data_IF_062855667859
#
_entry.id   IF_062855667859
#
_cell.length_a   1.000
_cell.length_b   1.000
_cell.length_c   1.000
_cell.angle_alpha   90.00
_cell.angle_beta   90.00
_cell.angle_gamma   90.00
#
_symmetry.space_group_name_H-M   'P 1'
#
loop_
_entity.id
_entity.type
_entity.pdbx_description
1 polymer ?
#
# COMPACT_ATOMS: atom_id res chain seq x y z
N UNK A 1 1.75 14.48 39.95
CA UNK A 1 2.02 14.03 38.97
C UNK A 1 2.50 14.95 38.94
N UNK A 2 4.07 15.01 38.53
CA UNK A 2 5.04 16.15 38.35
C UNK A 2 4.78 16.62 36.77
N UNK A 3 5.23 17.14 36.12
CA UNK A 3 4.94 17.98 34.50
C UNK A 3 5.94 16.47 33.69
N UNK A 4 7.07 16.78 34.48
CA UNK A 4 7.84 15.90 34.45
C UNK A 4 8.07 14.39 33.59
N UNK A 5 7.04 13.86 34.73
CA UNK A 5 6.98 12.20 34.26
C UNK A 5 6.15 12.06 33.26
N UNK A 6 4.87 13.21 33.07
CA UNK A 6 4.30 12.69 31.74
C UNK A 6 5.21 12.90 30.68
N UNK A 7 5.87 13.69 30.52
CA UNK A 7 7.32 14.38 29.39
C UNK A 7 7.63 12.98 29.14
N UNK A 8 8.24 12.47 30.03
CA UNK A 8 9.27 11.13 30.11
C UNK A 8 8.43 9.98 29.54
N UNK A 9 7.10 10.24 29.62
CA UNK A 9 6.33 8.98 29.04
C UNK A 9 5.75 9.00 27.82
N UNK A 10 5.54 10.33 27.40
CA UNK A 10 5.20 10.77 25.74
C UNK A 10 6.55 10.38 24.92
N UNK A 11 8.27 11.14 25.72
CA UNK A 11 9.53 10.76 24.82
C UNK A 11 9.32 9.35 25.26
N UNK A 12 9.24 8.34 25.58
CA UNK A 12 9.34 7.00 25.63
C UNK A 12 8.20 6.50 24.66
N UNK A 13 7.15 6.53 24.82
CA UNK A 13 6.07 6.20 23.45
C UNK A 13 6.13 7.05 22.10
N UNK A 14 6.81 7.61 21.52
CA UNK A 14 7.46 8.29 20.83
C UNK A 14 8.42 7.38 20.08
N UNK A 15 9.58 7.48 20.77
CA UNK A 15 10.89 6.54 20.60
C UNK A 15 10.36 4.62 20.29
N UNK A 16 9.98 3.99 20.81
CA UNK A 16 8.83 3.19 21.15
C UNK A 16 8.20 2.62 19.53
N UNK A 17 7.17 3.78 18.93
CA UNK A 17 6.34 4.23 17.68
C UNK A 17 7.46 4.15 16.73
N UNK A 18 8.57 4.93 16.77
CA UNK A 18 9.47 5.01 15.96
C UNK A 18 10.15 3.66 15.66
N UNK A 19 10.64 3.01 16.20
CA UNK A 19 11.46 1.97 16.23
C UNK A 19 10.53 0.97 15.72
N UNK A 20 9.07 0.70 15.65
CA UNK A 20 8.08 -0.29 15.22
C UNK A 20 8.08 0.36 13.77
N UNK A 21 8.13 1.20 13.30
CA UNK A 21 7.83 2.12 12.36
C UNK A 21 8.75 1.75 11.55
N UNK A 22 10.32 1.74 12.24
CA UNK A 22 11.49 1.70 11.29
C UNK A 22 11.90 0.30 11.42
N UNK A 23 11.57 -0.56 11.86
CA UNK A 23 11.57 -1.94 12.17
C UNK A 23 10.62 -2.62 10.61
N UNK A 24 9.62 -2.01 10.40
CA UNK A 24 8.64 -2.05 9.56
C UNK A 24 9.09 -1.64 8.33
N UNK A 25 9.66 -0.38 7.92
CA UNK A 25 10.14 -0.08 7.08
C UNK A 25 11.47 -0.95 6.72
N UNK A 26 12.71 -1.28 7.39
CA UNK A 26 13.70 -2.50 7.07
C UNK A 26 12.91 -3.60 6.58
N UNK A 27 11.90 -4.49 7.03
CA UNK A 27 11.11 -5.26 6.79
C UNK A 27 10.37 -5.22 5.64
N UNK A 28 9.92 -3.81 5.34
CA UNK A 28 9.47 -4.12 3.67
C UNK A 28 10.56 -3.98 2.77
N UNK A 29 11.58 -3.46 3.19
CA UNK A 29 13.08 -3.32 1.98
C UNK A 29 13.07 -4.29 1.67
N UNK A 30 13.42 -5.42 3.22
CA UNK A 30 14.46 -6.91 2.69
C UNK A 30 13.41 -7.88 1.74
N UNK A 31 12.01 -7.37 2.05
CA UNK A 31 10.83 -8.08 1.20
C UNK A 31 11.00 -7.79 -0.78
N UNK A 32 11.37 -6.25 0.06
CA UNK A 32 11.22 -5.86 -1.66
C UNK A 32 12.69 -6.57 -2.37
N UNK A 33 13.86 -6.72 -1.96
CA UNK A 33 14.83 -6.90 -1.80
C UNK A 33 15.02 -8.57 -2.62
N UNK A 34 14.12 -9.09 -2.05
CA UNK A 34 13.85 -10.84 -1.75
C UNK A 34 13.21 -10.99 -3.23
N UNK A 35 12.23 -10.04 -3.25
CA UNK A 35 11.09 -10.20 -4.79
C UNK A 35 11.85 -9.88 -5.91
N UNK A 36 12.64 -8.49 -5.61
CA UNK A 36 13.52 -8.38 -6.63
C UNK A 36 15.10 -8.98 -7.48
N UNK A 37 15.24 -10.11 -6.78
CA UNK A 37 15.98 -10.96 -7.60
C UNK A 37 15.57 -12.32 -8.55
N UNK A 38 13.99 -11.68 -8.68
CA UNK A 38 13.16 -12.90 -9.74
C UNK A 38 12.66 -12.47 -10.92
N UNK A 39 12.83 -11.08 -11.25
CA UNK A 39 12.94 -10.34 -11.93
C UNK A 39 13.80 -10.20 -13.04
N UNK A 40 14.40 -11.23 -13.82
CA UNK A 40 15.57 -10.97 -15.10
C UNK A 40 15.41 -9.48 -15.74
N UNK A 41 16.33 -8.72 -15.27
CA UNK A 41 16.48 -7.25 -16.16
C UNK A 41 16.09 -7.59 -17.76
N UNK A 42 15.18 -7.62 -17.78
CA UNK A 42 14.98 -7.75 -19.70
C UNK A 42 14.53 -6.48 -19.68
N UNK A 43 15.42 -5.95 -20.84
CA UNK A 43 15.02 -4.43 -21.05
C UNK A 43 13.14 -4.02 -21.24
N UNK A 44 12.86 -3.37 -21.18
CA UNK A 44 11.29 -2.30 -22.13
C UNK A 44 10.32 -3.19 -21.98
N UNK A 45 9.04 -2.95 -21.79
CA UNK A 45 7.99 -3.25 -21.87
C UNK A 45 7.80 -4.72 -21.42
N UNK A 46 6.96 -4.90 -20.17
CA UNK A 46 6.15 -5.74 -19.75
C UNK A 46 5.04 -6.09 -20.30
N UNK A 47 5.00 -6.32 -21.58
CA UNK A 47 4.01 -6.85 -22.31
C UNK A 47 3.31 -8.02 -21.50
N UNK A 48 2.14 -7.93 -20.85
CA UNK A 48 1.59 -8.99 -19.76
C UNK A 48 0.26 -9.02 -21.08
N UNK A 49 0.51 -10.75 -20.98
CA UNK A 49 -0.72 -11.31 -21.64
C UNK A 49 -2.22 -10.88 -20.86
N UNK A 50 -3.12 -10.53 -21.72
CA UNK A 50 -4.67 -9.64 -21.55
C UNK A 50 -5.02 -10.86 -20.22
N UNK A 51 -4.70 -12.31 -20.78
CA UNK A 51 -5.27 -13.30 -19.23
C UNK A 51 -4.35 -13.61 -17.65
N UNK A 52 -3.12 -12.62 -18.15
CA UNK A 52 -3.01 -12.71 -16.57
C UNK A 52 -3.42 -11.23 -16.30
N UNK A 53 -4.13 -10.47 -16.45
CA UNK A 53 -4.50 -9.40 -15.81
C UNK A 53 -5.58 -9.56 -14.46
N UNK A 54 -6.34 -10.47 -14.44
CA UNK A 54 -7.19 -10.98 -13.46
C UNK A 54 -6.39 -11.81 -12.22
N UNK A 55 -5.43 -12.36 -12.55
CA UNK A 55 -4.63 -12.99 -11.45
C UNK A 55 -3.90 -11.69 -10.89
N UNK A 56 -2.89 -10.62 -11.45
CA UNK A 56 -2.73 -9.67 -10.86
C UNK A 56 -3.32 -9.01 -10.30
N UNK A 57 -4.53 -8.48 -10.65
CA UNK A 57 -5.63 -7.51 -10.13
C UNK A 57 -6.39 -8.34 -8.37
N UNK A 58 -6.34 -9.58 -8.61
CA UNK A 58 -6.64 -10.05 -7.46
C UNK A 58 -5.21 -10.76 -6.28
N UNK A 59 -3.67 -10.92 -6.93
CA UNK A 59 -3.25 -10.61 -6.08
C UNK A 59 -2.83 -9.01 -5.26
N UNK A 60 -2.97 -8.15 -6.04
CA UNK A 60 -3.02 -6.70 -6.06
C UNK A 60 -3.71 -6.13 -4.56
N UNK A 61 -5.42 -7.34 -4.78
CA UNK A 61 -6.53 -6.86 -3.48
C UNK A 61 -5.85 -7.59 -2.38
N UNK A 62 -5.72 -8.66 -2.74
CA UNK A 62 -4.97 -9.63 -1.54
C UNK A 62 -3.98 -8.81 -0.56
N UNK A 63 -2.68 -8.19 -1.41
CA UNK A 63 -1.50 -7.94 -0.87
C UNK A 63 -2.14 -6.37 -0.53
N UNK A 64 -3.27 -5.83 -0.80
CA UNK A 64 -3.70 -4.81 -0.08
C UNK A 64 -4.71 -4.73 1.51
N UNK A 65 -5.05 -6.08 1.25
CA UNK A 65 -5.97 -6.61 2.34
C UNK A 65 -4.75 -7.21 3.12
N UNK A 66 -4.16 -7.50 2.86
CA UNK A 66 -2.80 -8.09 4.49
C UNK A 66 -1.97 -6.85 4.52
N UNK A 67 -1.65 -5.79 4.10
CA UNK A 67 -1.54 -4.78 4.58
C UNK A 67 -2.09 -4.00 5.66
N UNK A 68 -3.67 -3.78 5.32
CA UNK A 68 -4.12 -3.03 6.28
C UNK A 68 -4.42 -3.86 7.07
N UNK A 69 -4.22 -5.01 7.48
CA UNK A 69 -4.65 -6.00 8.64
C UNK A 69 -3.44 -5.96 9.60
N UNK A 70 -2.26 -5.53 8.72
CA UNK A 70 -0.90 -5.77 9.69
C UNK A 70 -0.82 -4.00 10.23
N UNK A 71 -1.71 -3.33 9.56
CA UNK A 71 -1.51 -1.81 9.99
C UNK A 71 -2.52 -2.16 11.22
N UNK A 72 -3.57 -3.20 11.17
CA UNK A 72 -4.66 -2.84 12.44
C UNK A 72 -6.47 -2.52 11.59
N UNK A 73 -6.55 -2.75 10.73
CA UNK A 73 -7.05 -2.21 10.03
C UNK A 73 -8.04 -3.69 9.86
N UNK A 74 -8.66 -4.25 10.08
CA UNK A 74 -8.77 -5.44 9.87
C UNK A 74 -10.71 -5.29 9.42
N UNK A 75 -10.45 -6.56 8.83
CA UNK A 75 -12.18 -6.05 7.93
C UNK A 75 -11.78 -5.21 7.48
N UNK A 76 -11.15 -4.14 6.77
CA UNK A 76 -11.26 -3.32 5.44
C UNK A 76 -11.98 -3.38 4.41
N UNK A 77 -12.79 -3.19 3.69
CA UNK A 77 -13.57 -3.23 2.19
C UNK A 77 -12.34 -2.48 1.54
N UNK A 78 -11.74 -3.56 0.41
CA UNK A 78 -11.25 -3.11 -0.77
C UNK A 78 -11.84 -3.44 -1.70
N UNK A 79 -12.17 -2.48 -2.73
CA UNK A 79 -12.79 -2.39 -3.89
C UNK A 79 -11.45 -2.26 -5.33
N UNK A 80 -11.73 -2.71 -6.42
CA UNK A 80 -10.63 -2.61 -7.14
C UNK A 80 -11.54 -2.39 -8.68
N UNK A 81 -11.84 -1.32 -9.39
CA UNK A 81 -12.50 -0.95 -10.74
C UNK A 81 -11.06 -0.81 -11.75
N UNK A 82 -11.51 -1.44 -12.21
CA UNK A 82 -10.60 -0.78 -14.09
C UNK A 82 -11.68 -0.41 -15.23
N UNK A 83 -10.87 0.47 -15.62
CA UNK A 83 -11.56 1.27 -16.67
C UNK A 83 -10.85 1.47 -17.97
N UNK A 84 -10.91 0.87 -19.27
CA UNK A 84 -10.18 1.27 -20.22
C UNK A 84 -10.57 2.33 -21.04
N UNK A 85 -9.59 3.49 -21.36
CA UNK A 85 -10.08 3.97 -22.52
C UNK A 85 -9.74 3.57 -23.91
N UNK A 86 -9.77 3.98 -24.61
CA UNK A 86 -10.12 4.06 -26.09
C UNK A 86 -8.39 4.21 -26.99
N UNK A 87 -7.84 4.58 -26.10
CA UNK A 87 -6.02 4.11 -26.54
C UNK A 87 -6.00 2.99 -25.97
N UNK A 88 -6.48 2.27 -25.17
CA UNK A 88 -6.14 0.90 -24.69
C UNK A 88 -5.38 1.15 -23.23
N UNK A 89 -5.57 2.09 -22.61
CA UNK A 89 -4.94 2.35 -21.14
C UNK A 89 -5.63 1.98 -20.31
N UNK A 90 -5.60 1.22 -18.94
CA UNK A 90 -6.24 0.63 -18.34
C UNK A 90 -6.26 1.69 -16.50
N UNK A 91 -7.01 1.85 -16.35
CA UNK A 91 -7.00 2.69 -14.88
C UNK A 91 -7.78 2.27 -14.01
N UNK A 92 -6.87 1.76 -13.18
CA UNK A 92 -7.79 1.04 -12.00
C UNK A 92 -7.89 2.18 -11.03
N UNK A 93 -8.94 1.89 -10.11
CA UNK A 93 -9.63 2.82 -8.85
C UNK A 93 -9.23 1.89 -7.82
N UNK A 94 -8.91 2.12 -7.13
CA UNK A 94 -9.01 1.15 -5.91
C UNK A 94 -9.46 2.30 -4.69
N UNK A 95 -10.64 1.86 -3.93
CA UNK A 95 -10.99 1.88 -2.54
C UNK A 95 -11.11 1.42 -1.52
N UNK A 96 -11.22 2.17 -0.82
CA UNK A 96 -10.93 1.77 0.83
C UNK A 96 -12.22 2.20 1.57
N UNK A 97 -12.76 0.91 2.29
CA UNK A 97 -13.95 1.40 3.34
C UNK A 97 -12.81 0.74 4.75
N UNK A 98 -12.97 1.68 5.26
CA UNK A 98 -12.69 1.42 6.89
C UNK A 98 -13.12 2.69 7.41
N UNK A 99 -13.65 2.28 8.96
CA UNK A 99 -14.30 3.70 9.41
C UNK A 99 -13.01 4.35 10.12
N UNK A 100 -11.88 3.32 10.51
CA UNK A 100 -10.44 4.02 11.12
C UNK A 100 -9.30 5.23 10.35
N UNK A 101 -9.37 4.55 8.69
CA UNK A 101 -8.90 5.03 7.89
C UNK A 101 -9.28 6.62 7.72
N UNK A 102 -10.82 6.49 7.78
CA UNK A 102 -11.77 7.64 7.40
C UNK A 102 -11.57 8.91 8.14
N UNK A 103 -10.52 8.38 9.44
CA UNK A 103 -10.46 9.36 10.77
C UNK A 103 -9.22 9.67 10.20
N UNK A 104 -7.97 9.43 9.72
CA UNK A 104 -7.05 9.49 9.57
C UNK A 104 -7.04 11.26 9.14
N UNK A 105 -5.24 11.56 9.51
CA UNK A 105 -5.03 13.26 8.98
C UNK A 105 -5.05 12.79 7.61
N UNK A 106 -5.11 13.68 6.98
CA UNK A 106 -4.62 14.09 5.41
C UNK A 106 -3.37 13.19 5.09
N UNK A 107 -2.41 13.80 6.32
CA UNK A 107 -0.71 13.14 5.53
C UNK A 107 -0.78 11.70 6.23
N UNK A 108 -1.71 11.19 6.71
CA UNK A 108 -1.66 10.13 7.53
C UNK A 108 -2.25 9.01 5.97
N UNK A 109 -3.09 9.67 5.48
CA UNK A 109 -4.09 8.98 4.43
C UNK A 109 -3.20 9.02 3.20
N UNK A 110 -2.21 9.91 2.94
CA UNK A 110 -1.37 10.55 1.61
C UNK A 110 -0.18 9.38 1.90
N UNK A 111 0.87 9.08 2.73
CA UNK A 111 1.23 7.61 3.24
C UNK A 111 0.72 6.79 3.10
N UNK A 112 -0.46 6.28 3.57
CA UNK A 112 -1.14 5.02 3.31
C UNK A 112 -1.23 4.83 1.90
N UNK A 113 -1.59 5.57 1.45
CA UNK A 113 -2.35 5.27 -0.36
C UNK A 113 -1.09 5.19 -0.89
N UNK A 114 -0.24 6.22 -1.09
CA UNK A 114 1.54 6.34 -1.69
C UNK A 114 2.04 4.44 -1.04
N UNK A 115 1.76 4.47 -0.06
CA UNK A 115 2.38 2.96 0.10
C UNK A 115 1.23 1.94 -0.63
N UNK A 116 0.47 1.77 -0.65
CA UNK A 116 -0.91 1.35 -1.57
C UNK A 116 -0.12 1.16 -3.18
N UNK A 117 0.10 2.69 -3.57
CA UNK A 117 0.45 2.52 -4.97
C UNK A 117 1.48 2.21 -5.44
N UNK A 118 2.54 2.35 -4.62
CA UNK A 118 3.87 1.44 -4.44
C UNK A 118 3.86 -0.25 -4.47
N UNK A 119 2.81 -0.64 -3.90
CA UNK A 119 2.77 -1.86 -4.35
C UNK A 119 2.03 -2.41 -5.69
N UNK A 120 1.17 -1.04 -6.02
CA UNK A 120 0.76 -1.67 -7.59
C UNK A 120 1.60 -2.85 -8.61
N UNK A 121 1.18 -3.39 -9.29
CA UNK A 121 1.97 -4.10 -10.51
C UNK A 121 1.92 -3.20 -11.84
N UNK A 122 3.51 -2.94 -11.80
CA UNK A 122 4.20 -1.79 -13.12
C UNK A 122 4.01 -3.15 -14.23
N UNK A 123 3.03 -2.46 -14.84
CA UNK A 123 2.43 -2.44 -16.76
C UNK A 123 2.45 -1.52 -17.17
N UNK A 124 3.12 -1.55 -18.37
CA UNK A 124 2.76 -0.02 -19.18
C UNK A 124 1.48 -0.07 -19.45
N UNK A 125 1.16 1.00 -19.10
CA UNK A 125 -0.14 1.69 -20.16
C UNK A 125 -1.54 1.46 -18.68
N UNK A 126 -0.73 1.01 -17.34
CA UNK A 126 -1.50 0.88 -16.13
C UNK A 126 -1.63 1.86 -15.14
N UNK A 127 -2.59 2.68 -14.85
CA UNK A 127 -2.41 3.33 -13.79
C UNK A 127 -3.46 3.14 -12.57
N UNK A 128 -2.34 3.35 -11.80
CA UNK A 128 -3.65 3.53 -10.11
C UNK A 128 -4.16 5.03 -9.40
N UNK A 129 -5.20 4.66 -8.85
CA UNK A 129 -5.81 6.07 -7.82
C UNK A 129 -6.41 5.46 -6.67
N UNK A 130 -5.71 5.97 -5.71
CA UNK A 130 -6.49 5.16 -4.60
C UNK A 130 -7.54 6.11 -3.62
N UNK A 131 -7.97 5.55 -3.26
CA UNK A 131 -9.66 6.66 -2.77
C UNK A 131 -10.37 5.97 -1.28
N UNK A 132 -11.07 6.78 -0.66
CA UNK A 132 -12.05 6.42 0.05
C UNK A 132 -12.98 6.42 -0.48
N UNK A 133 -13.99 5.15 0.48
CA UNK A 133 -15.34 5.44 0.10
C UNK A 133 -16.33 5.71 0.71
#
# INVERSE_FOLDING_TARGET
MSRTARRNHREKMIKEVLFVIFTFAVSMIIAFLVRGTVVSQADGNITVDEKSFPLLEEEYVEEIKALLNELGYENSGVNLTMVTDGEGTRSYQVKLHHKRISRLSEEEKEMLFATIEDMAFQVVGCRFEISLL
#
